data_IF_937373127608
#
_entry.id   IF_937373127608
#
_cell.length_a   1.000
_cell.length_b   1.000
_cell.length_c   1.000
_cell.angle_alpha   90.00
_cell.angle_beta   90.00
_cell.angle_gamma   90.00
#
_symmetry.space_group_name_H-M   'P 1'
#
loop_
_entity.id
_entity.type
_entity.pdbx_description
1 polymer ?
#
# COMPACT_ATOMS: atom_id res chain seq x y z
N UNK A 1 -1.54 18.75 -11.94
CA UNK A 1 -1.80 17.07 -11.26
C UNK A 1 -0.92 17.13 -10.13
N UNK A 2 -1.88 16.75 -8.75
CA UNK A 2 -0.44 16.74 -7.87
C UNK A 2 -0.56 15.14 -7.43
N UNK A 3 0.50 14.52 -7.91
CA UNK A 3 0.70 13.44 -7.28
C UNK A 3 1.32 13.24 -6.05
N UNK A 4 0.04 11.80 -4.88
CA UNK A 4 0.64 11.79 -3.95
C UNK A 4 1.32 10.36 -4.05
N UNK A 5 2.29 9.49 -3.24
CA UNK A 5 2.69 8.63 -3.04
C UNK A 5 3.21 8.35 -1.72
N UNK A 6 2.17 6.79 -1.22
CA UNK A 6 3.00 6.08 0.22
C UNK A 6 2.63 4.77 0.02
N UNK A 7 3.49 4.68 0.58
CA UNK A 7 4.65 3.41 1.18
C UNK A 7 4.21 2.32 2.08
N UNK A 8 3.35 1.16 1.86
CA UNK A 8 2.80 -0.06 2.82
C UNK A 8 3.36 -0.95 2.96
N UNK A 9 3.01 -2.05 3.71
CA UNK A 9 2.76 -3.50 3.22
C UNK A 9 1.56 -4.03 3.74
N UNK A 10 0.64 -3.21 4.09
CA UNK A 10 -0.94 -3.23 4.00
C UNK A 10 -1.41 -4.60 4.18
N UNK A 11 -1.10 -5.27 4.79
CA UNK A 11 -1.34 -6.85 5.75
C UNK A 11 -2.71 -6.44 6.33
N UNK A 12 -3.62 -7.36 6.32
CA UNK A 12 -4.90 -7.43 6.69
C UNK A 12 -5.66 -6.01 6.91
N UNK A 13 -5.82 -5.51 5.40
CA UNK A 13 -6.14 -4.53 5.28
C UNK A 13 -7.39 -4.12 6.14
N UNK A 14 -7.57 -3.07 7.31
CA UNK A 14 -8.63 -2.47 7.86
C UNK A 14 -8.68 -1.58 7.93
N UNK A 15 -9.57 -0.33 8.98
CA UNK A 15 -9.86 0.88 8.85
C UNK A 15 -8.75 1.46 9.03
N UNK A 16 -7.23 1.40 9.53
CA UNK A 16 -6.98 2.49 9.71
C UNK A 16 -6.03 2.52 8.81
N UNK A 17 -5.99 1.44 7.85
CA UNK A 17 -5.37 1.75 6.82
C UNK A 17 -6.48 2.37 5.77
N UNK A 18 -7.47 2.13 5.41
CA UNK A 18 -8.34 2.96 4.58
C UNK A 18 -8.39 4.81 4.98
N UNK A 19 -7.89 5.15 6.45
CA UNK A 19 -8.10 6.12 6.65
C UNK A 19 -6.83 6.88 6.37
N UNK A 20 -5.46 5.79 6.37
CA UNK A 20 -4.39 6.39 5.54
C UNK A 20 -4.66 6.83 4.59
N UNK A 21 -5.61 5.79 3.36
CA UNK A 21 -5.35 5.76 2.20
C UNK A 21 -6.08 7.43 1.51
N UNK A 22 -7.21 7.53 2.54
CA UNK A 22 -8.24 8.57 2.22
C UNK A 22 -7.35 9.95 2.48
N UNK A 23 -6.53 9.75 3.96
CA UNK A 23 -5.85 11.39 4.19
C UNK A 23 -4.79 11.71 2.85
N UNK A 24 -4.12 10.58 2.25
CA UNK A 24 -3.08 10.64 1.11
C UNK A 24 -4.16 11.36 0.26
N UNK A 25 -5.12 10.73 -0.71
CA UNK A 25 -5.46 11.30 -1.25
C UNK A 25 -6.09 12.52 -1.38
N UNK A 26 -6.23 13.02 -0.51
CA UNK A 26 -6.71 14.43 0.39
C UNK A 26 -5.28 14.94 -0.24
N UNK A 27 -4.54 14.79 -0.26
CA UNK A 27 -3.56 15.69 -0.39
C UNK A 27 -2.93 16.33 -1.65
N UNK A 28 -3.40 15.56 -2.38
CA UNK A 28 -3.35 15.85 -3.79
C UNK A 28 -4.87 14.97 -4.79
N UNK A 29 -4.73 14.71 -6.18
CA UNK A 29 -5.67 14.26 -6.80
C UNK A 29 -5.26 13.13 -7.80
N UNK A 30 -3.78 12.64 -7.52
CA UNK A 30 -3.65 11.20 -8.26
C UNK A 30 -2.84 10.55 -6.68
N UNK A 31 -3.11 9.56 -6.22
CA UNK A 31 -2.84 8.55 -5.07
C UNK A 31 -1.76 8.08 -5.60
N UNK A 32 -1.08 7.62 -5.60
CA UNK A 32 -0.05 5.77 -6.01
C UNK A 32 0.30 5.10 -4.93
N UNK A 33 -0.15 4.30 -4.32
CA UNK A 33 -0.03 3.54 -3.64
C UNK A 33 1.71 1.85 -3.88
N UNK A 34 2.22 2.03 -2.96
CA UNK A 34 3.00 1.44 -3.20
C UNK A 34 3.11 0.13 -2.33
N UNK A 35 3.24 -1.47 -2.38
CA UNK A 35 3.10 -2.12 -1.37
C UNK A 35 4.43 -3.03 -1.68
N UNK A 36 4.68 -2.89 -0.13
CA UNK A 36 5.60 -3.88 -0.42
C UNK A 36 6.34 -5.35 -0.68
N UNK A 37 6.91 -6.13 -0.94
CA UNK A 37 7.43 -7.15 -1.00
C UNK A 37 7.76 -8.31 -0.05
N UNK A 38 7.17 -9.00 0.32
CA UNK A 38 7.64 -10.18 1.11
C UNK A 38 9.52 -9.83 1.56
N UNK A 39 10.02 -9.71 0.66
CA UNK A 39 11.29 -9.55 1.12
C UNK A 39 11.80 -8.56 1.97
N UNK A 40 11.49 -7.49 1.09
CA UNK A 40 11.60 -5.99 1.49
C UNK A 40 11.03 -5.77 3.07
N UNK A 41 9.92 -6.16 2.98
CA UNK A 41 9.44 -6.60 4.88
C UNK A 41 10.51 -7.12 5.59
N UNK A 42 11.04 -8.75 5.18
CA UNK A 42 11.64 -9.65 5.90
C UNK A 42 12.83 -8.45 6.55
N UNK A 43 13.40 -7.52 5.06
CA UNK A 43 14.61 -6.97 5.90
C UNK A 43 14.39 -5.64 6.88
N UNK A 44 13.09 -5.11 6.80
CA UNK A 44 12.76 -4.53 7.64
C UNK A 44 12.25 -4.88 8.67
N UNK A 45 12.53 -5.95 9.33
CA UNK A 45 12.06 -6.81 10.66
C UNK A 45 10.43 -7.51 10.31
N UNK A 46 10.00 -7.18 9.52
CA UNK A 46 8.33 -7.14 9.67
C UNK A 46 8.35 -9.19 8.74
N UNK A 47 8.35 -9.60 9.95
CA UNK A 47 8.22 -11.11 9.49
C UNK A 47 6.97 -11.95 9.38
N UNK A 48 6.10 -11.14 9.71
CA UNK A 48 4.79 -12.02 9.82
C UNK A 48 3.60 -11.56 9.09
N UNK A 49 4.28 -11.33 8.19
CA UNK A 49 3.33 -10.84 6.89
C UNK A 49 2.02 -11.72 6.59
N UNK A 50 0.56 -11.85 7.06
CA UNK A 50 -0.09 -12.96 6.48
C UNK A 50 -0.50 -13.22 5.28
N UNK A 51 -1.06 -11.73 4.50
CA UNK A 51 -1.57 -12.04 2.89
C UNK A 51 -0.58 -11.81 2.01
N UNK A 52 -0.80 -12.71 0.90
CA UNK A 52 0.24 -12.34 0.05
C UNK A 52 0.43 -11.11 -0.67
N UNK A 53 0.94 -11.07 -1.55
CA UNK A 53 1.41 -9.80 -2.00
C UNK A 53 0.49 -9.45 -3.14
N UNK A 54 -0.29 -10.80 -3.75
CA UNK A 54 -1.33 -10.54 -4.82
C UNK A 54 -2.17 -10.02 -3.85
N UNK A 55 -2.95 -10.74 -3.13
CA UNK A 55 -3.79 -10.29 -1.75
C UNK A 55 -4.01 -9.08 -1.54
N UNK A 56 -2.77 -8.44 -1.11
CA UNK A 56 -2.65 -7.05 -0.60
C UNK A 56 -3.09 -6.50 -1.68
N UNK A 57 -2.35 -6.30 -2.87
CA UNK A 57 -2.10 -5.71 -4.17
C UNK A 57 -3.97 -5.23 -4.03
N UNK A 58 -4.82 -6.26 -4.41
CA UNK A 58 -6.43 -6.72 -4.56
C UNK A 58 -7.03 -6.25 -3.99
N UNK A 59 -6.40 -6.01 -2.23
CA UNK A 59 -7.07 -5.48 -1.55
C UNK A 59 -6.89 -4.03 -1.55
N UNK A 60 -5.93 -3.77 -1.90
CA UNK A 60 -5.96 -1.70 -1.86
C UNK A 60 -6.50 -1.46 -3.18
N UNK A 61 -6.63 -1.99 -4.29
CA UNK A 61 -7.24 -1.53 -5.46
C UNK A 61 -8.63 -2.28 -5.07
N UNK A 62 -9.69 -2.87 -4.16
CA UNK A 62 -10.66 -3.00 -3.75
C UNK A 62 -11.53 -1.86 -3.17
N UNK A 63 -10.51 -0.61 -2.55
CA UNK A 63 -10.72 0.31 -1.66
C UNK A 63 -11.28 1.46 -3.02
N UNK A 64 -10.89 1.29 -3.64
CA UNK A 64 -11.24 2.21 -4.41
C UNK A 64 -10.39 3.85 -4.84
N UNK A 65 -9.50 4.17 -3.81
CA UNK A 65 -8.98 5.11 -3.53
C UNK A 65 -7.25 5.18 -4.06
N UNK A 66 -6.62 4.28 -4.59
CA UNK A 66 -5.20 4.16 -5.35
C UNK A 66 -5.48 4.44 -6.84
N UNK A 67 -5.22 5.32 -7.40
CA UNK A 67 -5.10 5.54 -8.59
C UNK A 67 -4.33 4.81 -9.68
N UNK A 68 -3.15 4.49 -8.71
CA UNK A 68 -1.85 3.75 -9.55
C UNK A 68 -1.38 2.68 -8.19
N UNK A 69 -0.95 1.87 -8.33
CA UNK A 69 -0.16 0.86 -7.31
C UNK A 69 0.75 0.54 -8.11
N UNK A 70 1.91 0.16 -7.37
CA UNK A 70 3.65 -0.27 -8.04
C UNK A 70 3.58 -0.81 -6.61
N UNK A 71 4.70 -2.00 -7.42
CA UNK A 71 5.28 -2.83 -6.22
C UNK A 71 6.64 -2.44 -5.80
N UNK A 72 7.08 -2.28 -4.57
CA UNK A 72 8.02 -1.73 -3.62
C UNK A 72 9.04 -2.83 -3.36
N UNK A 73 10.10 -3.19 -3.94
CA UNK A 73 10.89 -3.96 -3.69
C UNK A 73 12.70 -3.46 -3.58
N UNK A 74 12.92 -4.23 -2.70
CA UNK A 74 14.52 -3.93 -2.31
C UNK A 74 15.27 -4.64 -2.82
N UNK A 75 16.18 -3.78 -3.35
CA UNK A 75 17.31 -4.24 -4.28
C UNK A 75 18.80 -3.90 -3.78
#
# INVERSE_FOLDING_TARGET
MKKVITYGTFDLLHEGHLRLLKRAKKLGNYLIVGITTENYDKLRGKVNVKDSLVTRIENVKATGLADEIIIEEYV
#
